data_IF_340486440577
#
_entry.id   IF_340486440577
#
_cell.length_a   1.000
_cell.length_b   1.000
_cell.length_c   1.000
_cell.angle_alpha   90.00
_cell.angle_beta   90.00
_cell.angle_gamma   90.00
#
_symmetry.space_group_name_H-M   'P 1'
#
loop_
_entity.id
_entity.type
_entity.pdbx_description
1 polymer ?
#
# COMPACT_ATOMS: atom_id res chain seq x y z
N UNK A 1 9.27 10.56 8.13
CA UNK A 1 7.88 9.74 8.52
C UNK A 1 7.43 9.03 7.41
N UNK A 2 6.77 7.60 8.08
CA UNK A 2 6.52 7.01 7.12
C UNK A 2 4.64 7.15 6.73
N UNK A 3 4.65 7.68 5.28
CA UNK A 3 3.32 7.70 4.78
C UNK A 3 2.35 6.94 5.38
N UNK A 4 1.82 7.10 5.93
CA UNK A 4 0.63 5.75 6.45
C UNK A 4 -0.81 6.75 6.06
N UNK A 5 -1.56 5.45 5.96
CA UNK A 5 -3.24 6.30 5.05
C UNK A 5 -3.71 5.91 6.08
N UNK A 6 -5.01 6.49 6.25
CA UNK A 6 -6.07 6.20 7.14
C UNK A 6 -6.81 4.82 7.96
N UNK A 7 -7.15 4.85 8.67
CA UNK A 7 -7.59 3.86 9.43
C UNK A 7 -8.92 3.50 8.69
N UNK A 8 -9.23 2.01 8.72
CA UNK A 8 -10.08 1.62 7.54
C UNK A 8 -10.66 0.18 8.06
N UNK A 9 -11.61 -0.22 8.37
CA UNK A 9 -12.58 -1.15 8.41
C UNK A 9 -12.38 -2.71 7.46
N UNK A 10 -12.20 -3.73 7.84
CA UNK A 10 -11.87 -4.73 7.04
C UNK A 10 -12.67 -4.80 5.72
N UNK A 11 -14.27 -4.47 5.80
CA UNK A 11 -14.74 -4.41 4.63
C UNK A 11 -14.42 -3.77 3.50
N UNK A 12 -13.93 -2.28 4.10
CA UNK A 12 -13.65 -0.93 3.27
C UNK A 12 -12.18 -1.66 2.97
N UNK A 13 -11.38 -2.17 3.48
CA UNK A 13 -10.06 -2.86 2.93
C UNK A 13 -10.66 -3.69 1.67
N UNK A 14 -11.17 -4.16 2.07
CA UNK A 14 -11.49 -5.85 0.72
C UNK A 14 -12.19 -4.81 -0.49
N UNK A 15 -12.96 -3.93 -0.39
CA UNK A 15 -13.71 -3.64 -1.48
C UNK A 15 -12.76 -2.51 -2.24
N UNK A 16 -12.05 -2.14 -1.16
CA UNK A 16 -10.75 -0.79 -2.47
C UNK A 16 -9.94 -1.91 -2.67
N UNK A 17 -9.32 -2.67 -2.23
CA UNK A 17 -8.46 -4.39 -3.09
C UNK A 17 -9.27 -4.75 -3.89
N UNK A 18 -10.52 -4.61 -4.13
CA UNK A 18 -11.41 -5.73 -5.20
C UNK A 18 -11.45 -4.64 -6.60
N UNK A 19 -11.67 -3.30 -5.71
CA UNK A 19 -12.09 -2.08 -6.77
C UNK A 19 -10.45 -1.82 -7.49
N UNK A 20 -9.56 -1.93 -7.44
CA UNK A 20 -8.36 -1.90 -7.43
C UNK A 20 -8.29 -2.77 -8.51
N UNK A 21 -8.21 -4.24 -8.18
CA UNK A 21 -8.43 -5.41 -9.01
C UNK A 21 -9.04 -5.26 -10.03
N UNK A 22 -10.20 -4.40 -10.17
CA UNK A 22 -11.20 -4.86 -11.25
C UNK A 22 -10.95 -3.95 -12.82
N UNK A 23 -9.86 -2.63 -12.25
CA UNK A 23 -9.85 -2.07 -12.97
C UNK A 23 -8.76 -2.62 -13.91
N UNK A 24 -8.77 -2.09 -15.31
CA UNK A 24 -7.71 -3.01 -16.59
C UNK A 24 -6.36 -2.83 -16.26
N UNK A 25 -5.53 -3.94 -16.48
CA UNK A 25 -4.58 -4.24 -15.99
C UNK A 25 -3.47 -3.39 -16.45
N UNK A 26 -3.96 -2.50 -17.97
CA UNK A 26 -3.48 -1.20 -18.00
C UNK A 26 -2.96 0.08 -17.52
N UNK A 27 -4.32 0.01 -17.20
CA UNK A 27 -4.93 1.14 -16.33
C UNK A 27 -4.02 1.61 -14.67
N UNK A 28 -3.68 0.36 -14.22
CA UNK A 28 -3.15 -0.41 -13.02
C UNK A 28 -1.71 0.21 -13.05
N UNK A 29 -1.31 -0.87 -14.41
CA UNK A 29 0.16 -0.39 -14.55
C UNK A 29 0.50 1.47 -14.94
N UNK A 30 -0.48 1.73 -15.75
CA UNK A 30 0.18 3.27 -15.55
C UNK A 30 0.01 3.83 -14.07
N UNK A 31 -1.03 3.70 -13.63
CA UNK A 31 -1.32 4.59 -12.37
C UNK A 31 -0.11 4.34 -11.67
N UNK A 32 0.31 3.01 -11.41
CA UNK A 32 1.85 2.37 -10.94
C UNK A 32 2.36 3.64 -11.26
N UNK A 33 2.70 3.11 -12.74
CA UNK A 33 4.48 3.95 -13.29
C UNK A 33 4.28 5.32 -13.10
N UNK A 34 3.11 6.29 -13.82
CA UNK A 34 2.63 7.47 -13.29
C UNK A 34 3.03 8.33 -11.59
N UNK A 35 2.69 7.44 -10.64
CA UNK A 35 2.71 7.45 -9.31
C UNK A 35 4.68 7.36 -8.75
N UNK A 36 5.10 6.49 -9.55
CA UNK A 36 6.25 6.62 -9.49
C UNK A 36 7.40 7.69 -10.00
N UNK A 37 6.61 8.45 -10.82
CA UNK A 37 7.05 9.54 -11.12
C UNK A 37 6.65 11.32 -11.07
N UNK A 38 6.27 10.21 -9.44
CA UNK A 38 5.36 11.78 -9.26
C UNK A 38 4.04 12.57 -9.92
N UNK A 39 3.41 12.09 -10.75
CA UNK A 39 2.31 12.47 -11.33
C UNK A 39 0.84 11.22 -11.22
N UNK A 40 0.02 12.11 -11.42
CA UNK A 40 -2.08 11.38 -11.48
C UNK A 40 -1.96 10.39 -12.35
N UNK A 41 -2.72 9.92 -12.28
CA UNK A 41 -3.17 9.24 -13.83
C UNK A 41 -4.40 10.20 -14.23
N UNK A 42 -4.65 10.19 -15.63
CA UNK A 42 -5.29 11.72 -15.76
C UNK A 42 -6.97 11.20 -15.87
N UNK A 43 -7.16 10.06 -15.53
CA UNK A 43 -8.57 9.88 -15.08
C UNK A 43 -8.85 9.40 -13.70
N UNK A 44 -9.44 10.29 -13.18
CA UNK A 44 -9.77 10.75 -11.49
C UNK A 44 -10.58 9.84 -10.96
N UNK A 45 -11.19 8.63 -11.69
CA UNK A 45 -11.23 7.69 -11.16
C UNK A 45 -10.91 6.06 -11.07
N UNK A 46 -10.10 6.02 -11.84
CA UNK A 46 -8.77 5.25 -11.65
C UNK A 46 -7.83 5.85 -10.52
N UNK A 47 -7.13 7.18 -10.15
CA UNK A 47 -6.54 7.63 -9.59
C UNK A 47 -7.19 7.84 -7.65
N UNK A 48 -8.33 7.77 -7.97
CA UNK A 48 -9.30 7.41 -6.42
C UNK A 48 -8.83 5.99 -5.88
N UNK A 49 -9.63 5.19 -6.75
CA UNK A 49 -9.41 3.91 -6.50
C UNK A 49 -8.12 3.26 -6.54
N UNK A 50 -6.56 4.06 -6.61
CA UNK A 50 -5.48 3.54 -6.64
C UNK A 50 -5.63 4.47 -5.25
N UNK A 51 -5.82 5.79 -5.11
CA UNK A 51 -5.38 5.89 -3.77
C UNK A 51 -5.74 4.95 -2.75
N UNK A 52 -7.09 4.51 -2.64
CA UNK A 52 -7.79 3.77 -1.71
C UNK A 52 -7.45 2.53 -1.41
N UNK A 53 -7.15 2.04 -2.73
CA UNK A 53 -5.69 0.49 -2.35
C UNK A 53 -4.45 1.07 -1.50
N UNK A 54 -3.77 1.91 -2.18
CA UNK A 54 -2.66 2.82 -1.23
C UNK A 54 -3.06 2.71 0.42
N UNK A 55 -3.94 3.57 0.30
CA UNK A 55 -4.35 3.68 2.12
C UNK A 55 -4.58 2.16 2.93
N UNK A 56 -5.49 1.04 2.06
CA UNK A 56 -5.40 0.54 2.72
C UNK A 56 -4.30 -0.86 2.96
N UNK A 57 -3.80 -0.75 1.83
CA UNK A 57 -2.10 -1.03 2.09
C UNK A 57 -0.77 -0.89 3.48
N UNK A 58 -0.95 0.70 3.56
CA UNK A 58 -0.77 1.42 4.25
C UNK A 58 -1.12 1.62 5.76
N UNK A 59 -1.79 0.60 5.80
CA UNK A 59 -2.77 0.95 7.28
C UNK A 59 -1.56 0.99 8.43
N UNK A 60 -2.35 1.97 9.34
CA UNK A 60 -1.14 2.09 10.68
C UNK A 60 -1.25 0.65 11.89
N UNK A 61 -1.00 -0.12 11.05
CA UNK A 61 -0.90 -1.71 11.85
C UNK A 61 0.75 -1.20 12.27
N UNK A 62 0.55 -1.78 13.70
CA UNK A 62 2.13 -2.71 14.20
C UNK A 62 3.17 -3.03 12.96
N UNK A 63 2.75 -3.78 12.21
CA UNK A 63 3.93 -4.34 11.09
C UNK A 63 3.89 -2.94 10.37
N UNK A 64 3.42 -1.97 10.02
CA UNK A 64 3.86 -1.22 9.05
C UNK A 64 4.37 0.54 9.86
N UNK A 65 4.78 0.24 11.50
CA UNK A 65 5.66 0.94 12.28
C UNK A 65 7.34 -0.15 12.49
N UNK A 66 7.49 -1.29 11.52
CA UNK A 66 8.59 -1.93 11.48
C UNK A 66 9.01 -1.02 10.35
N UNK A 67 10.48 -0.84 10.49
CA UNK A 67 11.09 -0.34 8.97
C UNK A 67 11.37 -2.02 8.68
N UNK A 68 11.01 -1.20 7.00
CA UNK A 68 10.99 -2.55 6.19
C UNK A 68 12.49 -2.69 5.81
N UNK A 69 13.33 -2.56 6.85
CA UNK A 69 14.54 -3.33 6.84
C UNK A 69 14.86 -4.42 7.54
N UNK A 70 14.10 -3.86 8.91
CA UNK A 70 13.87 -4.70 9.75
C UNK A 70 13.82 -6.35 9.55
N UNK A 71 12.77 -6.53 8.57
CA UNK A 71 12.56 -8.21 8.29
C UNK A 71 13.44 -8.80 7.54
N UNK A 72 14.41 -7.97 6.40
CA UNK A 72 15.35 -9.12 5.52
C UNK A 72 16.54 -8.42 6.52
N UNK A 73 16.79 -7.63 7.73
CA UNK A 73 18.31 -8.00 8.46
C UNK A 73 18.25 -9.28 9.49
N UNK A 74 16.66 -9.34 10.31
CA UNK A 74 16.64 -10.47 10.58
C UNK A 74 16.44 -12.05 9.77
N UNK A 75 16.43 -11.64 8.47
CA UNK A 75 16.40 -13.03 8.20
C UNK A 75 18.01 -13.57 7.83
N UNK A 76 18.71 -12.17 6.94
CA UNK A 76 20.18 -12.39 7.10
C UNK A 76 20.73 -12.76 8.09
N UNK A 77 20.08 -12.21 9.48
CA UNK A 77 21.08 -13.10 10.77
C UNK A 77 20.77 -14.50 11.02
N UNK A 78 19.55 -14.75 11.04
CA UNK A 78 19.20 -15.96 10.71
C UNK A 78 19.37 -16.94 9.70
N UNK A 79 19.89 -16.71 8.66
CA UNK A 79 21.05 -17.07 7.58
C UNK A 79 22.12 -17.66 8.07
N UNK A 80 23.27 -16.80 8.99
CA UNK A 80 23.96 -16.73 9.21
C UNK A 80 24.43 -17.68 10.56
N UNK A 81 23.02 -17.49 11.19
CA UNK A 81 23.03 -18.63 12.31
C UNK A 81 22.80 -20.22 12.07
N UNK A 82 21.69 -19.96 10.65
CA UNK A 82 21.65 -21.35 9.93
C UNK A 82 22.51 -21.98 9.37
N UNK A 83 23.95 -21.08 9.37
CA UNK A 83 25.08 -21.97 8.51
C UNK A 83 25.96 -22.14 9.77
N UNK A 84 25.69 -21.35 10.74
CA UNK A 84 27.20 -21.46 11.72
C UNK A 84 26.27 -23.49 12.60
N UNK A 85 25.12 -23.31 12.63
CA UNK A 85 24.75 -24.73 13.19
C UNK A 85 23.79 -25.76 12.40
N UNK A 86 24.36 -25.78 11.25
CA UNK A 86 24.12 -26.70 9.96
C UNK A 86 22.65 -27.04 9.91
N UNK A 87 21.55 -26.35 10.17
CA UNK A 87 20.47 -26.19 10.70
C UNK A 87 19.79 -26.29 9.30
N UNK A 88 19.17 -27.04 8.26
CA UNK A 88 18.46 -26.83 7.80
C UNK A 88 17.09 -26.08 8.06
N UNK A 89 16.49 -26.45 8.82
CA UNK A 89 14.57 -25.82 9.02
C UNK A 89 15.07 -24.36 9.39
N UNK A 90 16.16 -23.97 10.11
CA UNK A 90 16.84 -22.66 10.29
C UNK A 90 17.25 -22.02 8.95
N UNK A 91 17.80 -22.30 7.92
CA UNK A 91 17.73 -21.71 6.74
C UNK A 91 16.15 -21.36 5.73
N UNK A 92 15.69 -22.54 6.15
CA UNK A 92 14.11 -22.53 5.54
C UNK A 92 13.11 -21.24 6.21
N UNK A 93 13.45 -21.53 7.68
CA UNK A 93 12.80 -19.93 8.41
C UNK A 93 13.22 -18.62 7.84
N UNK A 94 14.50 -18.71 7.68
CA UNK A 94 15.18 -17.39 7.19
C UNK A 94 15.08 -17.06 6.18
N UNK A 95 14.81 -18.17 5.12
CA UNK A 95 14.47 -17.65 3.34
C UNK A 95 13.23 -16.92 3.66
N UNK A 96 12.06 -17.68 4.16
CA UNK A 96 10.79 -17.23 4.50
C UNK A 96 10.88 -15.95 4.84
N UNK A 97 11.29 -15.54 5.66
CA UNK A 97 11.55 -14.44 6.32
C UNK A 97 12.52 -13.42 5.24
N UNK A 98 13.31 -13.07 4.59
CA UNK A 98 13.63 -12.93 3.50
C UNK A 98 12.49 -12.43 2.59
N UNK A 99 11.73 -13.52 2.33
CA UNK A 99 10.76 -13.23 1.46
C UNK A 99 9.66 -12.45 1.62
N UNK A 100 9.29 -12.60 3.06
CA UNK A 100 8.25 -11.51 3.34
C UNK A 100 8.76 -10.51 3.51
N UNK A 101 9.38 -10.56 4.09
CA UNK A 101 9.74 -8.93 4.48
C UNK A 101 10.67 -8.25 2.56
N UNK A 102 11.12 -8.99 1.84
CA UNK A 102 11.25 -8.41 0.15
C UNK A 102 9.48 -8.24 -0.21
N UNK A 103 8.40 -9.16 -0.01
CA UNK A 103 7.03 -8.53 -0.48
C UNK A 103 6.67 -7.65 0.27
N UNK A 104 6.61 -7.29 1.60
CA UNK A 104 6.16 -6.28 2.03
C UNK A 104 7.14 -4.86 1.84
N UNK A 105 9.06 -4.80 1.41
CA UNK A 105 9.47 -3.85 0.96
C UNK A 105 8.87 -3.58 -0.31
N UNK A 106 8.30 -4.31 -1.38
CA UNK A 106 7.85 -4.00 -2.80
C UNK A 106 6.62 -3.70 -2.37
N UNK A 107 5.79 -3.91 -1.71
CA UNK A 107 4.13 -4.03 -1.12
C UNK A 107 4.33 -2.19 -1.27
N UNK A 108 5.04 -2.07 -0.23
CA UNK A 108 5.07 -0.14 0.20
C UNK A 108 6.33 0.32 -0.87
N UNK A 109 6.78 0.06 -1.22
CA UNK A 109 7.92 0.88 -2.13
C UNK A 109 6.50 1.12 -3.31
N UNK A 110 5.72 0.50 -3.74
CA UNK A 110 4.50 0.54 -5.14
C UNK A 110 3.56 1.52 -3.96
N UNK A 111 2.94 1.23 -3.06
CA UNK A 111 1.99 1.98 -2.64
C UNK A 111 2.18 3.79 -1.55
N UNK A 112 3.54 3.49 -1.42
CA UNK A 112 4.04 5.14 -0.80
C UNK A 112 3.72 5.87 -1.88
N UNK A 113 4.18 6.28 -2.87
CA UNK A 113 4.26 7.08 -3.82
C UNK A 113 2.37 7.41 -4.39
N UNK A 114 1.98 6.46 -4.26
CA UNK A 114 0.27 6.58 -4.87
C UNK A 114 -0.06 7.30 -3.27
N UNK A 115 0.63 6.70 -2.09
CA UNK A 115 -0.59 8.14 -0.90
C UNK A 115 0.42 9.37 -1.14
N UNK A 116 2.03 9.72 -1.42
CA UNK A 116 2.13 10.79 -1.56
C UNK A 116 1.45 12.06 -2.64
N UNK A 117 1.04 10.98 -3.38
CA UNK A 117 0.29 11.58 -4.58
C UNK A 117 -1.19 12.19 -4.69
N UNK A 118 -1.48 11.82 -3.18
CA UNK A 118 -3.28 11.96 -2.52
C UNK A 118 -3.49 13.15 -2.08
N UNK A 119 -3.74 14.22 -2.41
CA UNK A 119 -5.23 15.15 -1.71
C UNK A 119 -6.53 13.80 -1.49
N UNK A 120 -6.41 14.03 -0.06
CA UNK A 120 -7.59 13.17 0.16
C UNK A 120 -9.25 12.93 -0.70
N UNK A 121 -9.64 12.03 -1.25
CA UNK A 121 -10.57 12.31 -2.59
C UNK A 121 -11.61 12.76 -1.43
N UNK A 122 -12.18 14.08 -1.62
CA UNK A 122 -12.99 14.71 -1.15
C UNK A 122 -14.25 13.23 -0.74
N UNK A 123 -14.68 13.20 0.02
CA UNK A 123 -15.75 12.37 0.17
C UNK A 123 -17.07 13.24 -0.43
N UNK A 124 -17.85 12.88 -1.23
CA UNK A 124 -19.25 13.71 -1.15
C UNK A 124 -19.97 13.69 -0.19
N UNK A 125 -19.67 13.08 0.61
CA UNK A 125 -20.65 13.12 2.17
C UNK A 125 -20.33 14.34 3.19
N UNK A 126 -19.23 15.02 2.57
CA UNK A 126 -18.69 16.27 3.35
C UNK A 126 -19.13 17.28 2.43
N UNK A 127 -20.07 17.48 1.22
CA UNK A 127 -20.84 19.02 0.90
C UNK A 127 -22.06 18.91 2.13
N UNK A 128 -22.25 19.94 2.94
CA UNK A 128 -23.07 20.52 3.49
C UNK A 128 -24.52 20.25 2.50
N UNK A 129 -25.11 19.82 2.62
CA UNK A 129 -26.70 19.52 1.99
C UNK A 129 -27.30 21.32 1.95
N UNK A 130 -26.90 22.41 1.03
CA UNK A 130 -27.63 23.59 1.02
C UNK A 130 -26.53 24.04 0.29
N UNK A 131 -27.01 24.31 -0.70
CA UNK A 131 -26.44 25.43 -2.30
C UNK A 131 -27.18 25.29 -3.40
N UNK A 132 -28.75 25.55 -3.44
CA UNK A 132 -28.78 25.37 -4.80
C UNK A 132 -30.95 25.40 -5.42
N UNK A 133 -31.33 25.99 -4.31
CA UNK A 133 -32.33 26.21 -4.97
C UNK A 133 -32.41 27.50 -4.95
N UNK A 134 -32.31 28.33 -5.82
CA UNK A 134 -32.83 29.22 -5.94
C UNK A 134 -32.79 29.47 -7.77
N UNK A 135 -33.99 28.92 -8.70
CA UNK A 135 -34.99 29.97 -8.65
C UNK A 135 -34.67 31.36 -9.27
N UNK A 136 -34.27 30.79 -10.74
CA UNK A 136 -34.70 32.28 -11.23
C UNK A 136 -35.51 31.64 -13.01
#
# INVERSE_FOLDING_TARGET
>A
MALVGPAMDRERRINAARAFHALAPEDRREALALARRGRRHPDERVAVVAWWYAAATLQPTWWNKVPPVVLPAAGIVLVVLAFWWDSWPLALVALLLVLAGGVAWWQRAMSEPLLALGMRPVEDGDRPAGGGAAQA
#
